data_IF_867753290322
#
_entry.id   IF_867753290322
#
_cell.length_a   1.000
_cell.length_b   1.000
_cell.length_c   1.000
_cell.angle_alpha   90.00
_cell.angle_beta   90.00
_cell.angle_gamma   90.00
#
_symmetry.space_group_name_H-M   'P 1'
#
loop_
_entity.id
_entity.type
_entity.pdbx_description
1 polymer ?
#
# COMPACT_ATOMS: atom_id res chain seq x y z
N UNK A 1 20.04 -5.63 58.73
CA UNK A 1 20.19 -4.64 58.10
C UNK A 1 20.14 -5.83 56.40
N UNK A 2 20.49 -6.99 56.10
CA UNK A 2 20.63 -7.74 54.76
C UNK A 2 19.46 -8.10 54.61
N UNK A 3 17.83 -8.31 55.62
CA UNK A 3 17.04 -9.05 54.81
C UNK A 3 16.01 -7.69 53.79
N UNK A 4 16.37 -6.31 54.48
CA UNK A 4 15.71 -5.42 53.66
C UNK A 4 16.31 -4.94 52.35
N UNK A 5 16.95 -4.91 52.22
CA UNK A 5 18.18 -5.21 50.84
C UNK A 5 17.72 -6.07 49.94
N UNK A 6 17.64 -7.62 50.27
CA UNK A 6 17.21 -8.43 49.62
C UNK A 6 15.48 -8.49 49.28
N UNK A 7 14.66 -8.16 50.03
CA UNK A 7 13.10 -7.51 49.84
C UNK A 7 13.38 -6.36 48.51
N UNK A 8 14.19 -5.53 48.51
CA UNK A 8 13.88 -3.99 47.97
C UNK A 8 14.47 -4.73 46.49
N UNK A 9 15.83 -5.23 46.56
CA UNK A 9 16.07 -6.30 45.19
C UNK A 9 15.20 -7.39 44.25
N UNK A 10 14.38 -7.93 45.13
CA UNK A 10 13.67 -8.50 44.88
C UNK A 10 12.06 -8.00 44.44
N UNK A 11 11.83 -6.89 44.80
CA UNK A 11 10.58 -6.23 44.20
C UNK A 11 11.05 -5.56 42.96
N UNK A 12 12.65 -4.77 43.20
CA UNK A 12 12.92 -4.06 41.61
C UNK A 12 13.27 -5.12 40.30
N UNK A 13 13.39 -6.25 41.19
CA UNK A 13 13.48 -7.19 39.80
C UNK A 13 12.00 -7.62 39.49
N UNK A 14 11.12 -7.74 40.12
CA UNK A 14 9.36 -8.21 39.56
C UNK A 14 9.03 -6.49 38.85
N UNK A 15 9.60 -5.91 39.42
CA UNK A 15 8.79 -4.62 38.14
C UNK A 15 9.75 -4.11 37.24
N UNK A 16 10.80 -4.36 37.21
CA UNK A 16 11.80 -4.75 35.39
C UNK A 16 11.08 -5.67 35.06
N UNK A 17 10.90 -7.00 34.93
CA UNK A 17 9.82 -8.09 34.70
C UNK A 17 8.79 -7.67 34.22
N UNK A 18 8.03 -6.98 35.00
CA UNK A 18 6.65 -6.48 34.86
C UNK A 18 6.68 -5.20 33.60
N UNK A 19 7.65 -4.51 33.25
CA UNK A 19 8.09 -3.43 33.05
C UNK A 19 8.08 -3.91 31.49
N UNK A 20 8.70 -5.03 31.46
CA UNK A 20 9.43 -5.89 30.30
C UNK A 20 8.42 -6.80 29.25
N UNK A 21 7.55 -6.89 30.40
CA UNK A 21 6.65 -8.19 29.55
C UNK A 21 5.31 -6.81 29.20
N UNK A 22 4.98 -5.98 29.81
CA UNK A 22 3.93 -5.15 28.88
C UNK A 22 4.56 -4.46 27.94
N UNK A 23 6.35 -4.17 28.06
CA UNK A 23 6.11 -3.06 26.71
C UNK A 23 6.56 -4.35 25.28
N UNK A 24 6.88 -5.79 25.44
CA UNK A 24 6.62 -7.16 25.07
C UNK A 24 5.48 -6.90 24.08
N UNK A 25 4.53 -6.68 25.18
CA UNK A 25 2.87 -6.56 24.55
C UNK A 25 2.16 -5.31 23.34
N UNK A 26 3.43 -4.23 23.20
CA UNK A 26 2.83 -3.31 22.52
C UNK A 26 3.70 -4.04 21.29
N UNK A 27 4.17 -4.95 20.89
CA UNK A 27 4.27 -5.03 19.34
C UNK A 27 3.51 -4.82 18.30
N UNK A 28 4.21 -3.57 17.10
CA UNK A 28 3.19 -3.16 16.27
C UNK A 28 2.59 -4.07 15.54
N UNK A 29 1.30 -4.20 15.43
CA UNK A 29 1.13 -5.24 14.08
C UNK A 29 1.91 -5.08 13.03
N UNK A 30 2.97 -5.62 12.54
CA UNK A 30 3.33 -5.96 11.23
C UNK A 30 2.42 -6.36 9.75
N UNK A 31 2.10 -5.44 9.18
CA UNK A 31 1.68 -5.69 8.01
C UNK A 31 2.12 -7.39 7.33
N UNK A 32 0.73 -8.03 7.05
CA UNK A 32 0.63 -9.01 6.88
C UNK A 32 0.85 -9.09 5.21
N UNK A 33 0.69 -8.36 4.79
CA UNK A 33 0.72 -8.29 2.73
C UNK A 33 1.39 -7.05 2.79
N UNK A 34 1.73 -6.27 1.52
CA UNK A 34 2.36 -5.35 0.77
C UNK A 34 1.69 -5.34 -1.20
N UNK A 35 1.43 -3.80 -1.06
CA UNK A 35 1.07 -4.06 -2.38
C UNK A 35 2.50 -3.62 -3.15
N UNK A 36 2.87 -4.27 -4.05
CA UNK A 36 4.45 -4.03 -4.53
C UNK A 36 4.24 -3.62 -5.95
N UNK A 37 3.24 -3.40 -6.97
CA UNK A 37 3.05 -2.91 -8.30
C UNK A 37 2.10 -2.32 -8.72
N UNK A 38 1.20 -2.23 -9.69
CA UNK A 38 0.38 -1.58 -9.59
C UNK A 38 0.25 -0.62 -11.13
N UNK A 39 -0.98 -1.51 -11.89
CA UNK A 39 -0.62 -1.43 -13.64
C UNK A 39 -2.13 -0.93 -14.18
N UNK A 40 -2.07 -0.45 -15.02
CA UNK A 40 -3.00 0.28 -15.70
C UNK A 40 -3.01 -0.09 -17.13
N UNK A 41 -4.24 -0.21 -17.72
CA UNK A 41 -4.25 -0.63 -19.15
C UNK A 41 -5.76 -0.85 -19.67
N UNK A 42 -5.92 -0.12 -21.35
CA UNK A 42 -6.93 -0.72 -22.02
C UNK A 42 -7.53 -2.11 -22.24
N UNK A 43 -8.71 -2.73 -22.28
CA UNK A 43 -9.18 -3.46 -22.32
C UNK A 43 -10.38 -3.62 -22.70
N UNK A 44 -10.61 -4.81 -24.15
CA UNK A 44 -11.82 -4.84 -24.99
C UNK A 44 -12.90 -5.98 -23.82
N UNK A 45 -14.17 -5.38 -23.83
CA UNK A 45 -15.13 -6.10 -23.40
C UNK A 45 -16.30 -6.24 -24.15
N UNK A 46 -16.23 -7.20 -25.07
CA UNK A 46 -17.70 -7.10 -25.72
C UNK A 46 -17.69 -6.08 -27.08
N UNK A 47 -17.00 -5.72 -27.50
CA UNK A 47 -16.90 -4.76 -27.91
C UNK A 47 -16.65 -3.12 -27.10
N UNK A 48 -16.50 -3.44 -26.21
CA UNK A 48 -16.72 -2.09 -25.09
C UNK A 48 -15.02 -2.03 -24.40
N UNK A 49 -14.63 -0.63 -24.64
CA UNK A 49 -13.41 -0.61 -24.02
C UNK A 49 -13.76 -0.09 -22.62
N UNK A 50 -12.80 -1.11 -21.69
CA UNK A 50 -12.58 -0.38 -19.94
C UNK A 50 -11.39 -0.65 -19.84
N UNK A 51 -11.32 0.00 -18.42
CA UNK A 51 -10.18 0.23 -17.83
C UNK A 51 -9.80 -1.23 -16.92
N UNK A 52 -8.55 -1.97 -17.11
CA UNK A 52 -8.44 -2.70 -16.10
C UNK A 52 -6.87 -2.26 -14.87
N UNK A 53 -7.51 -2.57 -13.90
CA UNK A 53 -6.29 -1.82 -12.68
C UNK A 53 -5.73 -3.49 -12.41
N UNK A 54 -4.73 -3.64 -12.17
CA UNK A 54 -3.82 -4.63 -11.45
C UNK A 54 -3.21 -4.42 -10.37
N UNK A 55 -3.42 -4.79 -9.65
CA UNK A 55 -3.09 -4.54 -8.18
C UNK A 55 -1.98 -5.69 -7.40
N UNK A 56 -0.47 -5.77 -7.65
CA UNK A 56 0.44 -6.73 -7.18
C UNK A 56 0.22 -6.67 -6.06
N UNK A 57 0.40 -7.80 -5.11
CA UNK A 57 0.83 -8.17 -3.70
C UNK A 57 1.68 -9.32 -3.77
N UNK A 58 2.40 -8.85 -2.06
CA UNK A 58 3.26 -10.15 -2.12
C UNK A 58 2.63 -11.49 -1.47
N UNK A 59 1.32 -11.48 -1.39
CA UNK A 59 0.39 -12.29 -0.06
C UNK A 59 -1.26 -12.36 -1.16
N UNK A 60 -1.94 -13.34 -0.98
CA UNK A 60 -2.98 -13.17 -1.59
C UNK A 60 -3.87 -11.94 -0.28
N UNK A 61 -4.16 -11.20 -1.42
CA UNK A 61 -4.73 -10.08 -0.71
C UNK A 61 -6.74 -10.10 0.01
N UNK A 62 -7.09 -9.68 1.29
CA UNK A 62 -8.64 -9.63 1.23
C UNK A 62 -8.77 -8.12 1.51
N UNK A 63 -10.07 -8.08 0.03
CA UNK A 63 -9.82 -6.26 -0.32
C UNK A 63 -11.70 -6.18 -0.69
N UNK A 64 -11.83 -4.77 -0.46
CA UNK A 64 -13.13 -4.69 -0.28
C UNK A 64 -13.56 -3.83 -1.40
N UNK A 65 -13.92 -3.35 -2.56
CA UNK A 65 -14.65 -2.71 -3.48
C UNK A 65 -15.90 -1.53 -3.21
N UNK A 66 -15.31 -0.24 -3.11
CA UNK A 66 -16.42 0.63 -2.64
C UNK A 66 -16.53 1.86 -3.75
N UNK A 67 -17.86 1.86 -4.16
CA UNK A 67 -17.73 3.50 -5.45
C UNK A 67 -18.60 4.27 -4.17
N UNK A 68 -18.02 5.23 -4.57
CA UNK A 68 -18.26 6.16 -3.69
C UNK A 68 -18.90 7.41 -5.31
N UNK A 69 -20.22 8.15 -4.70
CA UNK A 69 -20.46 9.20 -5.87
C UNK A 69 -20.22 10.47 -4.88
N UNK A 70 -20.17 11.45 -5.94
CA UNK A 70 -19.96 13.14 -6.06
C UNK A 70 -18.14 13.21 -5.17
N UNK A 71 -17.48 13.20 -6.11
CA UNK A 71 -17.27 12.87 -7.27
C UNK A 71 -17.16 11.44 -6.98
N UNK A 72 -17.09 10.67 -8.21
CA UNK A 72 -17.13 9.17 -8.64
C UNK A 72 -15.92 8.96 -8.39
N UNK A 73 -15.61 7.65 -7.44
CA UNK A 73 -13.97 7.20 -6.87
C UNK A 73 -14.29 5.73 -6.95
N UNK A 74 -13.29 4.93 -7.24
CA UNK A 74 -13.30 3.78 -7.17
C UNK A 74 -12.38 3.43 -5.77
N UNK A 75 -13.06 2.97 -4.81
CA UNK A 75 -11.85 2.37 -3.79
C UNK A 75 -11.95 1.40 -3.59
N UNK A 76 -10.59 0.95 -3.17
CA UNK A 76 -10.04 -0.92 -3.23
C UNK A 76 -9.27 -0.30 -1.66
N UNK A 77 -10.05 -0.95 -0.31
CA UNK A 77 -9.33 -1.18 0.45
C UNK A 77 -9.00 -2.51 1.25
N UNK A 78 -7.31 -2.54 1.80
CA UNK A 78 -6.93 -4.13 1.94
C UNK A 78 -6.31 -3.37 3.26
N UNK A 79 -6.83 -4.09 4.57
CA UNK A 79 -6.51 -3.89 5.84
C UNK A 79 -4.95 -4.63 5.69
N UNK A 80 -4.18 -4.23 7.21
CA UNK A 80 -3.20 -5.00 6.76
C UNK A 80 -2.17 -4.73 5.94
N UNK A 81 -1.93 -4.03 4.58
CA UNK A 81 -1.60 -3.64 3.54
C UNK A 81 -0.37 -2.59 3.81
N UNK A 82 1.19 -3.05 2.97
CA UNK A 82 1.59 -2.22 3.17
C UNK A 82 1.86 -1.42 1.77
N UNK A 83 2.20 0.11 1.47
CA UNK A 83 2.73 0.41 0.37
C UNK A 83 4.61 0.05 -0.05
N UNK A 84 4.57 -0.73 -0.94
CA UNK A 84 5.67 -0.73 -1.03
C UNK A 84 5.79 -0.94 -2.80
N UNK A 85 4.79 0.24 -3.71
CA UNK A 85 5.34 0.53 -5.02
C UNK A 85 6.33 1.48 -5.49
N UNK A 86 7.79 0.62 -5.84
CA UNK A 86 8.33 1.89 -6.51
C UNK A 86 8.09 2.85 -7.59
N UNK A 87 8.89 4.51 -7.17
CA UNK A 87 8.31 5.27 -7.99
C UNK A 87 7.28 6.34 -7.69
N UNK A 88 6.06 4.99 -6.62
CA UNK A 88 5.03 5.82 -6.99
C UNK A 88 4.69 6.10 -5.38
N UNK A 89 4.38 7.45 -5.23
CA UNK A 89 3.68 7.95 -3.58
C UNK A 89 2.29 7.13 -2.98
N UNK A 90 2.41 6.66 -1.87
CA UNK A 90 1.68 6.20 -0.98
C UNK A 90 0.02 7.10 -0.91
N UNK A 91 0.70 8.70 -1.70
CA UNK A 91 -0.86 9.21 -0.84
C UNK A 91 -0.26 10.52 -2.05
N UNK A 92 -0.86 11.79 -1.93
CA UNK A 92 -0.80 12.67 -2.62
C UNK A 92 -1.67 12.72 -3.70
N UNK A 93 -1.53 14.20 -4.64
CA UNK A 93 -2.03 14.29 -5.95
C UNK A 93 -1.62 13.37 -6.52
N UNK A 94 -2.20 13.40 -7.46
CA UNK A 94 -2.47 12.04 -9.18
C UNK A 94 -1.58 13.33 -9.45
N UNK A 95 -0.49 13.15 -10.67
CA UNK A 95 0.37 13.93 -11.50
C UNK A 95 -0.98 14.03 -12.58
N UNK A 96 -1.44 14.79 -12.87
CA UNK A 96 -2.61 15.44 -13.68
C UNK A 96 -1.15 15.00 -15.63
N UNK A 97 -1.90 14.01 -15.76
CA UNK A 97 -1.21 13.97 -17.28
C UNK A 97 -1.37 14.83 -17.95
N UNK A 98 -0.36 15.88 -18.77
CA UNK A 98 -0.67 17.08 -19.57
C UNK A 98 -1.40 15.98 -20.97
N UNK A 99 -2.36 16.63 -21.09
CA UNK A 99 -2.66 16.09 -22.46
C UNK A 99 -2.16 16.94 -23.82
N UNK A 100 -1.47 16.42 -24.27
CA UNK A 100 -1.11 17.45 -25.07
C UNK A 100 -1.88 17.74 -26.12
N UNK A 101 -1.44 19.72 -26.46
CA UNK A 101 -2.83 19.71 -27.52
C UNK A 101 -2.96 19.10 -28.68
N UNK A 102 -4.17 18.92 -28.92
CA UNK A 102 -4.87 18.40 -29.91
C UNK A 102 -4.13 19.07 -31.37
N UNK A 103 -3.19 18.03 -31.93
CA UNK A 103 -2.18 18.89 -33.47
C UNK A 103 -0.86 17.92 -33.11
N UNK A 104 -0.28 17.08 -32.18
CA UNK A 104 0.76 16.71 -32.42
C UNK A 104 0.76 15.37 -33.22
N UNK A 105 0.41 15.40 -34.77
CA UNK A 105 0.52 14.01 -35.63
C UNK A 105 1.59 13.30 -34.77
N UNK A 106 1.19 11.92 -34.99
CA UNK A 106 2.16 10.95 -34.53
C UNK A 106 2.44 10.34 -36.13
N UNK A 107 4.05 10.61 -35.49
CA UNK A 107 5.26 10.46 -36.91
C UNK A 107 4.82 9.05 -37.84
N UNK A 108 3.90 9.07 -38.90
CA UNK A 108 4.12 8.06 -39.38
C UNK A 108 5.12 7.45 -39.97
N UNK A 109 5.70 6.11 -39.70
CA UNK A 109 7.04 5.60 -39.90
C UNK A 109 6.75 5.21 -41.66
N UNK A 110 7.71 6.30 -42.19
CA UNK A 110 7.81 5.62 -43.74
C UNK A 110 8.04 4.36 -43.75
N UNK A 111 7.85 3.51 -44.62
CA UNK A 111 8.30 2.24 -44.95
C UNK A 111 9.52 2.66 -45.97
N UNK A 112 10.74 1.64 -45.70
CA UNK A 112 11.92 1.54 -46.21
C UNK A 112 11.72 1.35 -47.52
N UNK A 113 12.02 2.24 -48.54
CA UNK A 113 11.79 1.60 -50.11
C UNK A 113 13.20 0.73 -50.01
N UNK A 114 12.68 -0.25 -50.77
CA UNK A 114 13.37 -1.64 -51.65
C UNK A 114 14.56 -1.91 -51.28
#
# INVERSE_FOLDING_TARGET
MIQHWFRRCLHAVAHVAFAILWLAGLQAQAAENSITGLRLGGVDIDGSQALRVVIETSNTANAKLTLLTDPYRFVVDMPSTDWQVEGIAKSGSLSRERRPPTGSACPTRRPAAS
#
